data_IF_411288377854
#
_entry.id   IF_411288377854
#
_cell.length_a   1.000
_cell.length_b   1.000
_cell.length_c   1.000
_cell.angle_alpha   90.00
_cell.angle_beta   90.00
_cell.angle_gamma   90.00
#
_symmetry.space_group_name_H-M   'P 1'
#
loop_
_entity.id
_entity.type
_entity.pdbx_description
1 polymer ?
#
# COMPACT_ATOMS: atom_id res chain seq x y z
N UNK A 1 -44.71 22.29 -34.31
CA UNK A 1 -44.29 20.83 -33.58
C UNK A 1 -42.95 21.89 -33.13
N UNK A 2 -42.91 21.92 -31.83
CA UNK A 2 -41.15 22.70 -30.98
C UNK A 2 -41.48 21.42 -30.86
N UNK A 3 -39.53 21.08 -30.89
CA UNK A 3 -39.37 19.87 -30.79
C UNK A 3 -38.35 20.69 -29.61
N UNK A 4 -38.24 20.27 -28.93
CA UNK A 4 -36.95 20.32 -27.15
C UNK A 4 -36.03 19.52 -27.25
N UNK A 5 -34.89 19.88 -28.16
CA UNK A 5 -33.71 18.87 -27.47
C UNK A 5 -33.71 18.70 -25.90
N UNK A 6 -32.61 17.87 -25.42
CA UNK A 6 -32.22 18.18 -24.22
C UNK A 6 -30.98 18.82 -24.32
N UNK A 7 -30.55 19.25 -23.52
CA UNK A 7 -29.30 20.28 -23.00
C UNK A 7 -28.39 19.00 -22.47
N UNK A 8 -26.76 18.86 -23.16
CA UNK A 8 -26.22 18.04 -22.35
C UNK A 8 -25.19 19.07 -21.35
N UNK A 9 -25.48 18.57 -20.05
CA UNK A 9 -24.73 18.87 -18.93
C UNK A 9 -23.00 17.87 -18.75
N UNK A 10 -22.26 18.93 -17.83
CA UNK A 10 -21.06 18.03 -17.70
C UNK A 10 -21.28 16.47 -16.61
N UNK A 11 -20.59 15.86 -17.00
CA UNK A 11 -20.20 14.36 -15.85
C UNK A 11 -19.81 15.02 -14.54
N UNK A 12 -20.23 13.94 -13.47
CA UNK A 12 -20.23 14.80 -12.26
C UNK A 12 -19.30 13.24 -11.60
N UNK A 13 -18.34 13.86 -10.47
CA UNK A 13 -17.00 13.27 -10.03
C UNK A 13 -17.24 13.39 -8.42
N UNK A 14 -17.45 12.03 -7.61
CA UNK A 14 -17.45 12.53 -6.53
C UNK A 14 -16.65 11.35 -5.27
N UNK A 15 -16.53 11.29 -4.42
CA UNK A 15 -15.99 10.06 -3.89
C UNK A 15 -14.43 10.23 -3.77
N UNK A 16 -13.17 11.07 -4.32
CA UNK A 16 -12.09 11.50 -4.47
C UNK A 16 -11.81 12.30 -3.42
N UNK A 17 -10.96 11.87 -2.08
CA UNK A 17 -10.17 12.44 -1.42
C UNK A 17 -9.44 13.61 -1.63
N UNK A 18 -9.32 14.84 -1.17
CA UNK A 18 -8.91 16.08 -1.76
C UNK A 18 -7.33 15.68 -1.16
N UNK A 19 -6.60 14.42 -0.29
CA UNK A 19 -5.37 14.29 0.37
C UNK A 19 -5.27 12.69 0.74
N UNK A 20 -4.28 12.12 -0.40
CA UNK A 20 -3.98 10.75 0.04
C UNK A 20 -2.82 10.44 0.39
N UNK A 21 -2.78 9.52 2.05
CA UNK A 21 -1.54 9.31 2.26
C UNK A 21 -0.86 7.71 1.55
N UNK A 22 -0.42 7.92 0.97
CA UNK A 22 -0.13 6.30 0.31
C UNK A 22 0.83 5.50 1.34
N UNK A 23 0.27 4.34 1.22
CA UNK A 23 0.73 3.27 1.98
C UNK A 23 1.61 2.59 1.01
N UNK A 24 3.22 2.75 1.51
CA UNK A 24 4.04 1.84 0.12
C UNK A 24 3.72 2.54 -0.91
N UNK A 25 3.59 1.73 -2.46
CA UNK A 25 4.25 2.13 -3.49
C UNK A 25 2.92 2.41 -4.22
N UNK A 26 2.08 1.95 -3.45
CA UNK A 26 0.18 1.74 -4.61
C UNK A 26 -0.52 2.32 -3.72
N UNK A 27 -1.52 3.52 -4.30
CA UNK A 27 -2.73 3.85 -3.83
C UNK A 27 -3.54 3.36 -4.70
N UNK A 28 -5.04 3.24 -3.96
CA UNK A 28 -6.44 2.94 -4.10
C UNK A 28 -7.06 4.13 -3.98
N UNK A 29 -7.79 4.56 -5.60
CA UNK A 29 -8.99 6.05 -5.18
C UNK A 29 -10.56 4.86 -5.64
N UNK A 30 -11.05 4.76 -4.33
CA UNK A 30 -12.56 4.94 -4.69
C UNK A 30 -13.62 6.26 -5.29
N UNK A 31 -14.01 5.94 -6.16
CA UNK A 31 -15.01 7.01 -6.91
C UNK A 31 -16.16 6.51 -7.64
N UNK A 32 -16.72 8.49 -7.21
CA UNK A 32 -18.17 7.67 -8.86
C UNK A 32 -18.06 8.66 -9.94
N UNK A 33 -18.80 8.56 -10.56
CA UNK A 33 -18.63 8.91 -11.43
C UNK A 33 -20.38 9.35 -12.59
N UNK A 34 -21.13 9.90 -12.58
CA UNK A 34 -22.62 9.85 -13.48
C UNK A 34 -22.75 10.81 -14.72
N UNK A 35 -23.62 10.95 -15.02
CA UNK A 35 -24.19 12.03 -15.99
C UNK A 35 -25.42 11.92 -16.23
N UNK A 36 -26.36 12.57 -16.68
CA UNK A 36 -27.49 12.51 -17.20
C UNK A 36 -27.82 12.47 -18.30
N UNK A 37 -26.95 11.63 -19.42
CA UNK A 37 -27.46 11.75 -20.93
C UNK A 37 -26.02 10.59 -21.44
N UNK A 38 -25.24 10.75 -21.00
CA UNK A 38 -23.89 9.36 -20.75
C UNK A 38 -24.36 8.40 -20.12
N UNK A 39 -24.32 7.14 -20.14
CA UNK A 39 -24.37 5.80 -19.17
C UNK A 39 -23.22 5.95 -18.78
N UNK A 40 -22.90 5.61 -17.37
CA UNK A 40 -21.58 5.66 -16.56
C UNK A 40 -20.41 5.06 -17.24
N UNK A 41 -20.88 3.66 -18.10
CA UNK A 41 -20.51 3.03 -18.83
C UNK A 41 -19.68 3.29 -19.82
N UNK A 42 -20.03 4.31 -20.25
CA UNK A 42 -19.52 5.11 -21.85
C UNK A 42 -18.84 6.47 -21.27
N UNK A 43 -18.79 6.92 -19.88
CA UNK A 43 -17.92 8.11 -19.40
C UNK A 43 -16.21 7.66 -20.04
N UNK A 44 -15.58 8.50 -20.72
CA UNK A 44 -14.40 8.34 -21.10
C UNK A 44 -13.46 8.92 -19.84
N UNK A 45 -12.57 7.79 -18.29
CA UNK A 45 -11.74 8.68 -17.77
C UNK A 45 -10.25 8.35 -17.78
N UNK A 46 -9.72 9.66 -17.65
CA UNK A 46 -8.59 9.68 -17.47
C UNK A 46 -7.25 10.40 -16.38
N UNK A 47 -6.27 10.36 -15.83
CA UNK A 47 -5.67 10.93 -15.14
C UNK A 47 -4.74 11.68 -15.71
N UNK A 48 -4.17 12.74 -15.11
CA UNK A 48 -3.39 14.14 -14.86
C UNK A 48 -2.57 13.75 -13.97
N UNK A 49 -1.13 14.35 -13.94
CA UNK A 49 -0.42 14.41 -12.61
C UNK A 49 0.96 15.48 -12.92
N UNK A 50 1.00 16.22 -12.47
CA UNK A 50 2.52 16.70 -11.66
C UNK A 50 2.95 16.70 -10.46
N UNK A 51 4.14 16.31 -10.48
CA UNK A 51 5.20 16.21 -12.06
C UNK A 51 4.90 14.76 -12.49
N UNK A 52 4.68 15.08 -13.93
CA UNK A 52 4.48 13.77 -15.33
C UNK A 52 5.36 12.66 -15.09
N UNK A 53 6.44 12.57 -14.06
CA UNK A 53 7.40 11.39 -13.98
C UNK A 53 6.46 10.85 -13.02
N UNK A 54 5.40 11.19 -12.20
CA UNK A 54 4.76 9.89 -11.80
C UNK A 54 3.35 8.92 -12.18
N UNK A 55 3.03 9.44 -13.09
CA UNK A 55 2.40 9.06 -14.77
C UNK A 55 3.56 8.08 -15.43
N UNK A 56 4.61 8.49 -15.82
CA UNK A 56 5.21 8.27 -16.79
C UNK A 56 5.95 7.02 -15.59
N UNK A 57 6.31 7.11 -14.55
CA UNK A 57 6.93 5.99 -14.01
C UNK A 57 6.54 4.90 -13.27
N UNK A 58 4.98 5.22 -12.65
CA UNK A 58 3.81 4.17 -12.26
C UNK A 58 2.95 3.72 -13.33
N UNK A 59 2.14 2.87 -12.79
CA UNK A 59 1.65 2.12 -13.73
C UNK A 59 -0.11 2.66 -13.29
N UNK A 60 -1.24 3.45 -13.94
CA UNK A 60 -2.20 4.33 -13.61
C UNK A 60 -3.40 3.02 -14.05
N UNK A 61 -4.54 2.77 -13.36
CA UNK A 61 -5.28 2.06 -14.03
C UNK A 61 -6.47 2.41 -13.23
N UNK A 62 -7.60 2.51 -14.01
CA UNK A 62 -9.20 2.74 -14.00
C UNK A 62 -9.91 0.97 -14.02
N UNK A 63 -10.38 1.00 -12.78
CA UNK A 63 -11.32 -0.30 -12.77
C UNK A 63 -12.53 0.20 -12.97
N UNK A 64 -13.14 -0.58 -12.97
CA UNK A 64 -14.85 -0.76 -12.76
C UNK A 64 -15.24 -0.23 -14.05
N UNK A 65 -16.82 -0.82 -14.47
CA UNK A 65 -17.07 -0.35 -15.86
C UNK A 65 -18.68 0.50 -15.55
N UNK A 66 -18.96 0.73 -14.09
CA UNK A 66 -20.55 1.42 -13.83
C UNK A 66 -20.38 3.15 -13.33
N UNK A 67 -21.01 3.18 -12.41
CA UNK A 67 -20.81 4.60 -11.46
C UNK A 67 -19.51 4.55 -10.74
N UNK A 68 -19.55 2.97 -10.30
CA UNK A 68 -18.34 2.66 -9.05
C UNK A 68 -17.42 2.73 -9.84
N UNK A 69 -15.78 3.49 -9.61
CA UNK A 69 -15.15 3.05 -10.01
C UNK A 69 -13.55 3.65 -8.87
N UNK A 70 -12.46 2.77 -9.19
CA UNK A 70 -11.25 2.54 -8.51
C UNK A 70 -10.25 3.10 -9.72
N UNK A 71 -9.54 4.13 -9.01
CA UNK A 71 -7.91 4.54 -9.94
C UNK A 71 -7.10 3.66 -9.07
N UNK A 72 -6.72 3.37 -9.73
CA UNK A 72 -5.05 2.34 -8.94
C UNK A 72 -3.83 3.34 -9.60
N UNK A 73 -3.45 3.52 -8.34
CA UNK A 73 -1.79 4.17 -8.58
C UNK A 73 -0.87 3.51 -8.46
N UNK A 74 0.01 2.83 -8.80
CA UNK A 74 1.64 1.95 -8.73
C UNK A 74 2.43 2.91 -8.97
N UNK A 75 2.88 3.95 -7.96
CA UNK A 75 4.53 4.06 -8.03
C UNK A 75 5.66 3.20 -8.10
N UNK A 76 6.11 2.20 -9.30
CA UNK A 76 7.25 1.75 -9.46
C UNK A 76 8.42 2.73 -9.41
N UNK A 77 8.79 3.51 -9.04
CA UNK A 77 9.73 4.56 -9.81
C UNK A 77 10.41 5.07 -8.72
N UNK A 78 10.20 4.48 -7.42
CA UNK A 78 10.56 5.24 -6.00
C UNK A 78 10.59 6.72 -5.39
N UNK A 79 9.42 7.47 -6.14
CA UNK A 79 9.36 8.88 -6.05
C UNK A 79 8.45 8.64 -5.11
N UNK A 80 9.43 9.61 -3.65
CA UNK A 80 9.07 10.15 -2.64
C UNK A 80 8.89 11.46 -2.89
N UNK A 81 8.27 11.54 -2.06
CA UNK A 81 6.87 13.54 -1.67
C UNK A 81 5.72 13.47 -2.47
N UNK A 82 5.58 14.89 -2.75
CA UNK A 82 3.95 15.20 -3.02
C UNK A 82 3.71 15.36 -4.41
N UNK A 83 2.84 14.05 -5.13
CA UNK A 83 2.19 14.43 -6.33
C UNK A 83 0.89 14.99 -6.56
N UNK A 84 0.56 15.89 -7.40
CA UNK A 84 -0.75 16.46 -7.53
C UNK A 84 -1.43 15.60 -8.87
N UNK A 85 -2.58 15.40 -8.81
CA UNK A 85 -3.00 14.44 -9.30
C UNK A 85 -4.52 15.09 -9.84
N UNK A 86 -5.05 14.76 -11.21
CA UNK A 86 -6.82 15.02 -11.31
C UNK A 86 -7.61 13.80 -11.96
N UNK A 87 -8.60 13.50 -11.31
CA UNK A 87 -9.13 12.42 -12.55
C UNK A 87 -10.07 13.56 -13.23
N UNK A 88 -10.13 13.13 -14.56
CA UNK A 88 -10.97 13.89 -15.54
C UNK A 88 -11.74 13.17 -16.12
N UNK A 89 -12.83 13.44 -16.32
CA UNK A 89 -14.10 12.59 -16.70
C UNK A 89 -15.02 13.54 -17.97
N UNK A 90 -15.09 12.54 -19.33
CA UNK A 90 -15.54 13.16 -20.24
C UNK A 90 -16.77 12.49 -20.76
N UNK A 91 -18.05 13.28 -21.02
CA UNK A 91 -18.82 12.73 -21.45
C UNK A 91 -18.92 12.43 -23.02
N UNK A 92 -20.19 11.61 -23.70
CA UNK A 92 -20.15 11.35 -25.12
C UNK A 92 -20.01 12.70 -26.16
N UNK A 93 -20.45 13.62 -25.73
CA UNK A 93 -20.77 15.09 -26.36
C UNK A 93 -19.69 15.68 -25.93
N UNK A 94 -18.10 15.43 -25.39
CA UNK A 94 -17.25 15.86 -25.51
C UNK A 94 -17.12 16.72 -23.90
N UNK A 95 -18.12 17.37 -23.37
CA UNK A 95 -17.73 17.82 -21.71
C UNK A 95 -17.36 17.12 -20.88
N UNK A 96 -16.42 18.06 -19.94
CA UNK A 96 -15.43 17.40 -18.94
C UNK A 96 -15.87 17.99 -17.53
N UNK A 97 -15.97 17.12 -16.50
CA UNK A 97 -15.81 17.37 -15.36
C UNK A 97 -13.87 17.10 -14.78
N UNK A 98 -13.55 17.50 -13.82
CA UNK A 98 -12.04 17.44 -12.96
C UNK A 98 -11.86 17.32 -11.47
N UNK A 99 -11.85 16.37 -10.95
CA UNK A 99 -11.32 16.78 -9.47
C UNK A 99 -9.56 16.22 -9.13
N UNK A 100 -9.40 17.69 -8.57
CA UNK A 100 -7.80 17.36 -8.39
C UNK A 100 -7.94 16.51 -6.89
N UNK A 101 -6.86 16.07 -6.49
CA UNK A 101 -6.46 15.35 -5.26
C UNK A 101 -5.09 15.50 -5.34
N UNK A 102 -4.42 14.99 -4.09
CA UNK A 102 -2.97 15.09 -3.94
C UNK A 102 -2.54 13.43 -3.04
N UNK A 103 -1.60 13.13 -3.73
CA UNK A 103 -0.66 11.51 -2.76
C UNK A 103 0.66 12.29 -2.59
N UNK A 104 0.14 11.91 -0.64
CA UNK A 104 2.26 11.69 -0.19
C UNK A 104 2.28 10.41 -0.40
N UNK A 105 3.51 10.29 -1.16
CA UNK A 105 4.36 9.00 -1.26
C UNK A 105 5.15 9.07 -0.41
N UNK A 106 4.80 8.36 0.86
CA UNK A 106 5.83 8.54 1.57
C UNK A 106 7.16 7.35 1.54
N UNK A 107 8.41 7.54 1.49
CA UNK A 107 9.34 7.06 1.68
C UNK A 107 9.00 5.22 1.88
N UNK A 108 9.83 4.86 1.20
CA UNK A 108 9.74 2.78 1.12
C UNK A 108 9.11 2.29 2.70
N UNK A 109 8.32 2.15 2.24
CA UNK A 109 7.43 1.23 3.60
C UNK A 109 8.78 0.21 4.61
N UNK A 110 8.91 0.95 5.78
CA UNK A 110 9.74 0.42 6.60
C UNK A 110 10.25 -0.59 5.96
N UNK A 111 11.20 -1.24 5.90
CA UNK A 111 11.79 -2.47 5.26
C UNK A 111 11.74 -3.80 6.37
N UNK A 112 10.87 -4.43 6.38
CA UNK A 112 10.70 -5.14 7.69
C UNK A 112 11.93 -5.65 8.32
N UNK A 113 12.07 -5.26 9.44
CA UNK A 113 13.64 -5.48 9.79
C UNK A 113 13.46 -6.58 9.86
N UNK A 114 13.98 -7.82 9.33
CA UNK A 114 13.80 -8.95 9.89
C UNK A 114 14.92 -9.04 11.30
N UNK A 115 14.34 -9.82 12.10
CA UNK A 115 15.34 -9.60 13.04
C UNK A 115 16.28 -10.18 13.65
N UNK A 116 17.49 -9.63 13.12
CA UNK A 116 19.06 -10.76 13.55
C UNK A 116 19.19 -11.16 14.97
N UNK A 117 19.20 -12.73 14.72
CA UNK A 117 19.58 -13.47 16.29
C UNK A 117 21.08 -12.96 16.62
N UNK A 118 21.54 -12.50 17.61
CA UNK A 118 22.74 -12.05 18.05
C UNK A 118 22.95 -13.20 19.38
N UNK A 119 24.08 -14.20 19.64
CA UNK A 119 24.47 -14.75 20.02
C UNK A 119 26.07 -13.72 20.95
N UNK A 120 25.84 -14.11 22.13
CA UNK A 120 26.65 -13.09 22.94
C UNK A 120 27.71 -13.95 23.59
N UNK A 121 29.15 -14.31 23.22
CA UNK A 121 29.66 -15.15 23.95
C UNK A 121 30.64 -14.75 24.87
N UNK A 122 30.87 -13.24 25.37
CA UNK A 122 31.91 -13.11 26.45
C UNK A 122 31.86 -13.64 27.77
N UNK A 123 31.14 -14.33 28.24
CA UNK A 123 30.65 -15.20 29.59
C UNK A 123 30.05 -16.33 28.86
N UNK A 124 31.13 -16.94 28.57
CA UNK A 124 31.14 -18.99 28.40
C UNK A 124 30.00 -19.23 29.24
N UNK A 125 30.01 -18.94 30.47
CA UNK A 125 28.75 -19.15 31.38
C UNK A 125 27.55 -19.02 31.39
N UNK A 126 27.02 -17.50 31.07
CA UNK A 126 26.34 -17.16 30.58
C UNK A 126 25.75 -16.39 29.12
N UNK A 127 25.53 -17.76 28.15
CA UNK A 127 25.41 -17.65 26.96
C UNK A 127 24.11 -16.40 26.62
N UNK A 128 23.91 -15.49 25.88
CA UNK A 128 22.44 -14.75 26.24
C UNK A 128 22.29 -14.48 24.08
N UNK A 129 21.06 -14.43 23.81
CA UNK A 129 20.49 -14.52 22.45
C UNK A 129 19.94 -12.82 22.38
N UNK A 130 19.98 -11.67 21.67
CA UNK A 130 19.92 -11.00 21.66
C UNK A 130 19.38 -10.60 20.08
N UNK A 131 18.23 -9.76 20.06
CA UNK A 131 17.35 -9.23 18.80
C UNK A 131 17.11 -8.29 18.76
N UNK A 132 16.32 -7.63 17.81
CA UNK A 132 15.36 -6.12 17.77
C UNK A 132 14.37 -6.10 17.11
N UNK A 133 13.40 -5.70 17.31
CA UNK A 133 12.00 -5.60 16.97
C UNK A 133 11.17 -6.93 17.27
N UNK A 134 9.94 -7.00 17.36
CA UNK A 134 8.47 -7.67 17.46
C UNK A 134 9.29 -9.19 16.64
N UNK A 135 9.57 -9.87 17.54
CA UNK A 135 9.79 -11.30 17.38
C UNK A 135 10.22 -12.54 18.15
N UNK A 136 9.08 -13.59 18.19
CA UNK A 136 9.03 -15.01 18.93
C UNK A 136 10.41 -15.97 18.82
N UNK A 137 10.81 -15.94 19.90
CA UNK A 137 12.41 -16.81 19.78
C UNK A 137 11.35 -18.29 20.13
N UNK A 138 11.96 -19.19 18.70
CA UNK A 138 11.93 -20.50 18.96
C UNK A 138 12.88 -21.43 19.00
N UNK A 139 12.98 -22.36 19.66
CA UNK A 139 14.22 -23.47 20.27
C UNK A 139 14.11 -24.95 19.92
N UNK A 140 14.69 -25.86 19.18
CA UNK A 140 14.46 -27.19 18.81
C UNK A 140 15.85 -27.90 19.39
N UNK A 141 16.07 -28.88 19.91
CA UNK A 141 16.67 -29.94 20.30
C UNK A 141 17.49 -31.06 18.91
N UNK A 142 16.33 -30.78 18.50
CA UNK A 142 16.37 -31.90 17.04
C UNK A 142 15.58 -31.43 16.10
N UNK A 143 16.14 -30.99 14.55
CA UNK A 143 15.79 -30.43 13.74
C UNK A 143 14.78 -31.01 12.74
N UNK A 144 14.65 -32.68 13.45
CA UNK A 144 13.67 -33.47 12.61
C UNK A 144 12.20 -33.46 13.23
N UNK A 145 11.76 -32.50 14.36
CA UNK A 145 11.02 -32.35 15.49
C UNK A 145 10.40 -31.47 15.00
N UNK A 146 10.87 -30.44 14.34
CA UNK A 146 10.13 -29.14 14.47
C UNK A 146 11.09 -27.95 15.38
N UNK A 147 10.45 -26.83 15.48
CA UNK A 147 10.56 -25.84 16.13
C UNK A 147 9.43 -25.32 17.22
N UNK A 148 9.31 -24.92 18.91
CA UNK A 148 8.66 -24.85 19.82
C UNK A 148 8.52 -23.29 20.09
N UNK A 149 8.03 -22.57 20.50
CA UNK A 149 7.74 -21.08 21.31
C UNK A 149 8.21 -21.36 23.03
N UNK A 150 9.77 -20.61 22.93
CA UNK A 150 10.62 -20.43 23.79
C UNK A 150 9.02 -19.35 24.97
N UNK A 151 8.48 -20.29 25.60
CA UNK A 151 7.26 -19.15 26.62
C UNK A 151 8.41 -18.02 27.57
N UNK A 152 7.44 -17.03 27.24
CA UNK A 152 8.12 -15.17 28.10
C UNK A 152 9.66 -15.04 27.54
N UNK A 153 10.30 -15.38 26.24
CA UNK A 153 11.01 -15.06 26.17
C UNK A 153 11.24 -13.51 25.85
N UNK A 154 12.36 -12.63 26.20
CA UNK A 154 12.47 -11.58 26.09
C UNK A 154 13.59 -11.67 25.31
N UNK A 155 14.27 -10.27 24.34
CA UNK A 155 15.48 -9.79 24.33
C UNK A 155 16.24 -8.97 25.43
N UNK A 156 17.22 -9.27 26.06
CA UNK A 156 18.33 -10.05 25.84
C UNK A 156 17.83 -11.65 26.92
N UNK A 157 17.91 -12.76 25.91
CA UNK A 157 17.37 -14.46 26.48
C UNK A 157 18.76 -14.56 26.98
N UNK A 158 18.95 -15.61 28.23
CA UNK A 158 20.13 -16.16 28.85
C UNK A 158 19.82 -17.76 28.53
N UNK A 159 20.32 -18.71 27.69
CA UNK A 159 20.76 -20.17 27.18
C UNK A 159 21.03 -20.56 28.74
N UNK A 160 20.19 -21.39 29.06
CA UNK A 160 20.22 -22.22 30.37
C UNK A 160 21.04 -22.90 29.83
N UNK A 161 22.15 -23.16 31.29
CA UNK A 161 23.08 -24.15 30.67
C UNK A 161 22.53 -26.02 30.62
N UNK A 162 22.81 -27.01 29.64
CA UNK A 162 22.37 -27.68 29.75
C UNK A 162 22.20 -28.01 27.93
N UNK A 163 20.95 -27.04 27.60
CA UNK A 163 20.21 -26.37 26.71
C UNK A 163 21.56 -26.75 25.51
N UNK A 164 21.09 -27.65 24.49
CA UNK A 164 22.32 -27.54 23.72
C UNK A 164 20.75 -27.56 22.26
N UNK A 165 20.69 -26.82 21.59
CA UNK A 165 20.03 -26.39 20.30
C UNK A 165 20.32 -25.39 19.47
N UNK A 166 19.20 -25.35 18.89
CA UNK A 166 18.85 -24.43 17.82
C UNK A 166 17.85 -23.58 18.18
N UNK A 167 18.12 -22.69 17.53
CA UNK A 167 17.48 -21.09 17.86
C UNK A 167 16.84 -20.52 16.67
N UNK A 168 15.65 -20.01 16.50
CA UNK A 168 15.54 -18.76 15.63
C UNK A 168 14.47 -17.90 15.93
N UNK A 169 14.22 -17.16 14.71
CA UNK A 169 13.38 -15.64 15.57
C UNK A 169 12.51 -16.31 14.31
N UNK A 170 11.16 -16.14 14.69
CA UNK A 170 9.84 -16.00 13.96
C UNK A 170 9.17 -14.60 14.15
N UNK A 171 9.07 -13.70 12.54
CA UNK A 171 7.91 -12.29 13.25
C UNK A 171 6.83 -13.16 13.05
N UNK A 172 5.88 -12.80 13.56
CA UNK A 172 4.79 -12.37 13.76
C UNK A 172 3.65 -11.43 12.86
N UNK A 173 2.55 -11.78 12.19
CA UNK A 173 1.98 -11.14 11.36
C UNK A 173 1.85 -10.07 11.32
#
# INVERSE_FOLDING_TARGET
>A
NVTVSAVNNAPQISGVPSVIEAEGRKVVVPFEVSDDQTSAGNLFIYLTAQPLDYILKGHVLVVGNGAQRELILNNSGNAEGTGQFSVVVTDADGKTASQAFEVNFGGEPPVPVVPELKLNTSDPSNLTLSWEGDAVLLFTDDLSAGFEVVADATSPYTIEQGNMGFFILRVEP
#
